data_IF_832094605841
#
_entry.id   IF_832094605841
#
_cell.length_a   1.000
_cell.length_b   1.000
_cell.length_c   1.000
_cell.angle_alpha   90.00
_cell.angle_beta   90.00
_cell.angle_gamma   90.00
#
_symmetry.space_group_name_H-M   'P 1'
#
loop_
_entity.id
_entity.type
_entity.pdbx_description
1 polymer ?
#
# COMPACT_ATOMS: atom_id res chain seq x y z
N UNK A 1 -10.71 -11.24 -2.06
CA UNK A 1 -11.33 -10.22 -0.48
C UNK A 1 -11.38 -9.22 -1.59
N UNK A 2 -12.83 -8.32 -0.80
CA UNK A 2 -13.18 -6.79 -1.62
C UNK A 2 -12.87 -5.70 -1.00
N UNK A 3 -13.02 -4.47 -0.99
CA UNK A 3 -12.63 -3.96 -0.38
C UNK A 3 -13.81 -3.08 0.73
N UNK A 4 -14.52 -4.41 0.96
CA UNK A 4 -15.47 -3.79 2.50
C UNK A 4 -15.00 -4.98 3.23
N UNK A 5 -13.71 -5.24 3.17
CA UNK A 5 -13.67 -5.97 4.17
C UNK A 5 -13.01 -5.17 5.58
N UNK A 6 -13.75 -5.40 6.74
CA UNK A 6 -13.08 -4.37 8.09
C UNK A 6 -11.43 -4.65 8.28
N UNK A 7 -10.91 -4.28 8.69
CA UNK A 7 -9.75 -4.19 9.45
C UNK A 7 -9.40 -5.42 10.76
N UNK A 8 -10.32 -5.34 11.47
CA UNK A 8 -11.13 -6.16 12.23
C UNK A 8 -11.10 -7.52 11.69
N UNK A 9 -12.00 -7.31 10.66
CA UNK A 9 -12.45 -8.47 10.18
C UNK A 9 -10.95 -9.28 9.43
N UNK A 10 -10.16 -8.72 8.89
CA UNK A 10 -8.86 -9.16 8.24
C UNK A 10 -7.91 -9.61 9.45
N UNK A 11 -7.70 -8.93 10.47
CA UNK A 11 -7.19 -9.21 11.66
C UNK A 11 -7.51 -10.40 12.08
N UNK A 12 -8.78 -11.19 12.73
CA UNK A 12 -9.30 -12.07 12.99
C UNK A 12 -8.82 -13.26 12.11
N UNK A 13 -9.20 -12.93 10.85
CA UNK A 13 -9.25 -14.67 9.33
C UNK A 13 -7.55 -14.62 8.89
N UNK A 14 -6.98 -13.36 9.91
CA UNK A 14 -4.87 -13.54 9.53
C UNK A 14 -4.96 -13.37 7.87
N UNK A 15 -5.67 -12.87 7.14
CA UNK A 15 -5.82 -12.72 6.17
C UNK A 15 -6.42 -11.31 5.18
N UNK A 16 -5.89 -10.48 4.28
CA UNK A 16 -5.74 -8.94 4.09
C UNK A 16 -5.76 -8.90 2.58
N UNK A 17 -5.80 -7.85 1.79
CA UNK A 17 -5.39 -7.08 0.94
C UNK A 17 -3.68 -5.86 1.49
N UNK A 18 -3.17 -5.41 0.98
CA UNK A 18 -2.14 -4.80 1.69
C UNK A 18 -2.67 -3.65 2.15
N UNK A 19 -3.86 -2.88 1.82
CA UNK A 19 -4.35 -1.59 3.04
C UNK A 19 -4.77 -2.46 4.44
N UNK A 20 -5.24 -3.97 4.16
CA UNK A 20 -6.03 -4.04 5.68
C UNK A 20 -4.66 -4.51 6.52
N UNK A 21 -3.43 -5.27 6.21
CA UNK A 21 -2.15 -5.11 6.69
C UNK A 21 -2.00 -3.75 7.31
N UNK A 22 -1.77 -2.90 6.07
CA UNK A 22 -1.36 -1.44 6.53
C UNK A 22 -1.80 -0.56 8.01
N UNK A 23 -3.58 -0.75 7.60
CA UNK A 23 -4.35 0.05 8.79
C UNK A 23 -4.11 -1.00 9.97
N UNK A 24 -4.07 -2.04 10.19
CA UNK A 24 -4.09 -3.24 11.76
C UNK A 24 -2.69 -2.48 12.14
N UNK A 25 -1.58 -2.30 11.15
CA UNK A 25 -0.13 -1.94 12.00
C UNK A 25 -0.12 -0.68 12.62
N UNK A 26 -0.61 0.74 11.43
CA UNK A 26 -1.19 1.78 11.79
C UNK A 26 -1.98 1.92 13.40
N UNK A 27 -2.83 1.23 13.02
CA UNK A 27 -4.01 1.07 14.51
C UNK A 27 -3.07 0.69 15.78
N UNK A 28 -2.15 -0.39 15.55
CA UNK A 28 -1.24 -1.16 16.32
C UNK A 28 -0.35 -0.31 16.88
N UNK A 29 -0.02 0.53 16.36
CA UNK A 29 1.40 1.31 16.42
C UNK A 29 0.84 2.78 17.37
N UNK A 30 -0.24 3.23 16.66
CA UNK A 30 -0.81 4.63 17.70
C UNK A 30 -1.29 3.98 18.56
N UNK A 31 -1.96 2.70 18.93
CA UNK A 31 -2.78 2.39 20.29
C UNK A 31 -1.56 2.21 21.44
N UNK A 32 0.13 2.25 21.04
CA UNK A 32 0.98 2.23 21.43
C UNK A 32 1.72 3.80 21.70
N UNK A 33 1.04 5.03 21.29
CA UNK A 33 1.29 6.00 21.51
C UNK A 33 2.73 6.26 20.01
N UNK A 34 3.09 5.72 19.63
CA UNK A 34 4.22 5.51 17.96
C UNK A 34 3.33 6.04 16.89
N UNK A 35 3.73 7.62 16.54
CA UNK A 35 3.00 8.36 15.50
C UNK A 35 3.45 7.38 14.58
N UNK A 36 2.06 6.91 13.21
CA UNK A 36 2.37 6.01 12.29
C UNK A 36 1.18 6.95 11.21
N UNK A 37 1.32 6.78 10.09
CA UNK A 37 0.82 7.01 8.67
C UNK A 37 0.78 6.02 7.80
N UNK A 38 -0.21 6.13 6.91
CA UNK A 38 -0.34 5.61 5.71
C UNK A 38 0.69 6.43 4.38
N UNK A 39 0.97 5.24 3.73
CA UNK A 39 1.70 5.44 2.54
C UNK A 39 1.01 4.53 0.99
N UNK A 40 0.81 5.45 0.18
CA UNK A 40 0.00 5.43 -1.04
C UNK A 40 0.75 5.40 -2.08
N UNK A 41 1.14 3.96 -2.99
CA UNK A 41 2.15 4.27 -4.30
C UNK A 41 2.02 2.49 -5.27
N UNK A 42 3.18 2.77 -5.70
CA UNK A 42 3.57 1.75 -6.67
C UNK A 42 5.05 0.73 -5.77
N UNK A 43 4.40 -0.95 -6.06
CA UNK A 43 5.74 -1.50 -5.84
C UNK A 43 6.19 -1.94 -6.80
N UNK A 44 7.43 -2.04 -7.36
CA UNK A 44 8.21 -2.51 -8.64
C UNK A 44 8.26 -4.20 -8.51
N UNK A 45 7.53 -5.02 -8.85
CA UNK A 45 7.60 -6.29 -9.58
C UNK A 45 8.48 -6.87 -9.95
N UNK A 46 9.40 -7.81 -9.56
CA UNK A 46 10.35 -8.47 -9.86
C UNK A 46 9.84 -10.09 -10.00
N UNK A 47 9.73 -10.30 -11.60
CA UNK A 47 8.95 -11.76 -12.03
C UNK A 47 9.97 -12.79 -11.47
N UNK A 48 9.79 -13.74 -10.71
CA UNK A 48 10.59 -15.07 -10.85
C UNK A 48 11.15 -15.07 -12.12
N UNK A 49 12.77 -15.94 -11.75
CA UNK A 49 13.59 -16.15 -12.75
C UNK A 49 13.45 -17.14 -13.68
N UNK A 50 12.93 -16.43 -15.24
CA UNK A 50 13.21 -17.35 -15.86
C UNK A 50 11.54 -16.54 -16.93
N UNK A 51 10.71 -15.84 -16.06
CA UNK A 51 9.48 -15.45 -16.05
C UNK A 51 9.93 -14.04 -17.15
N UNK A 52 9.13 -13.43 -17.83
CA UNK A 52 8.71 -11.63 -18.60
C UNK A 52 8.40 -10.74 -17.54
N UNK A 53 9.27 -9.93 -17.63
CA UNK A 53 8.10 -8.80 -16.78
C UNK A 53 6.97 -8.23 -17.43
N UNK A 54 6.09 -8.31 -16.87
CA UNK A 54 4.80 -7.89 -17.40
C UNK A 54 4.83 -6.53 -17.60
N UNK A 55 5.11 -5.96 -18.28
CA UNK A 55 4.93 -4.17 -18.82
C UNK A 55 3.48 -4.07 -18.15
N UNK A 56 3.54 -2.58 -16.98
CA UNK A 56 2.23 -2.13 -16.33
C UNK A 56 1.66 -3.25 -15.05
N UNK A 57 2.66 -4.29 -14.92
CA UNK A 57 2.29 -5.25 -13.69
C UNK A 57 2.49 -4.50 -12.47
N UNK A 58 3.38 -3.34 -11.88
CA UNK A 58 3.56 -2.96 -11.11
C UNK A 58 2.43 -2.79 -9.79
N UNK A 59 2.09 -2.74 -9.15
CA UNK A 59 1.15 -3.45 -8.29
C UNK A 59 0.58 -1.72 -7.44
N UNK A 60 -0.41 -1.32 -8.03
CA UNK A 60 -0.40 -0.26 -6.39
C UNK A 60 -0.75 -1.21 -5.06
N UNK A 61 0.13 -0.30 -4.06
CA UNK A 61 0.64 -0.73 -3.31
C UNK A 61 0.72 0.40 -2.21
N UNK A 62 0.09 -0.56 -0.82
CA UNK A 62 0.47 0.64 0.47
C UNK A 62 0.75 -0.38 1.55
N UNK A 63 1.48 0.57 2.28
CA UNK A 63 2.49 0.45 3.55
C UNK A 63 2.26 1.49 4.46
N UNK A 64 3.07 1.04 5.65
CA UNK A 64 3.15 2.25 7.06
C UNK A 64 4.44 3.05 7.01
N UNK A 65 4.52 4.16 7.54
CA UNK A 65 5.23 5.30 7.89
C UNK A 65 5.19 5.82 9.13
N UNK A 66 6.41 5.41 10.17
CA UNK A 66 5.98 5.43 11.48
C UNK A 66 7.81 5.93 11.96
N UNK A 67 7.45 6.91 13.25
CA UNK A 67 8.75 7.64 13.84
C UNK A 67 9.17 6.49 14.52
N UNK A 68 10.23 6.62 14.51
CA UNK A 68 11.60 5.87 14.86
C UNK A 68 12.44 6.58 16.03
N UNK A 69 12.29 7.78 16.43
CA UNK A 69 13.15 8.77 17.16
C UNK A 69 13.92 10.02 16.16
N UNK A 70 14.41 10.93 17.50
CA UNK A 70 15.26 12.23 16.47
C UNK A 70 16.50 11.56 15.64
N UNK A 71 17.13 10.63 16.04
CA UNK A 71 18.14 10.67 15.74
C UNK A 71 18.02 9.87 13.82
N UNK A 72 16.68 8.76 13.69
CA UNK A 72 16.45 8.24 12.50
C UNK A 72 15.22 8.75 11.68
N UNK A 73 14.70 9.83 12.14
CA UNK A 73 13.31 10.27 11.94
C UNK A 73 12.40 9.26 11.97
N UNK A 74 11.61 9.18 10.29
CA UNK A 74 10.47 8.43 10.06
C UNK A 74 11.18 7.46 9.26
N UNK A 75 10.79 5.86 9.43
CA UNK A 75 10.72 4.73 8.59
C UNK A 75 9.81 4.00 7.89
N UNK A 76 9.74 3.03 7.11
CA UNK A 76 9.20 2.72 6.22
C UNK A 76 8.75 1.17 6.57
N UNK A 77 8.09 0.81 6.20
CA UNK A 77 7.89 -0.61 6.81
C UNK A 77 6.54 -1.34 5.79
N UNK A 78 6.41 -2.40 5.34
CA UNK A 78 5.59 -3.33 4.53
C UNK A 78 5.13 -4.35 5.10
N UNK A 79 3.63 -4.31 6.31
CA UNK A 79 3.45 -5.46 6.54
C UNK A 79 2.70 -6.82 5.66
N UNK A 80 2.79 -6.25 3.98
CA UNK A 80 2.11 -7.30 3.76
C UNK A 80 3.81 -8.25 3.56
N UNK A 81 4.56 -7.50 2.96
CA UNK A 81 5.36 -8.54 2.66
C UNK A 81 6.80 -8.86 3.61
N UNK A 82 6.79 -8.24 5.15
CA UNK A 82 7.40 -8.70 6.05
C UNK A 82 8.83 -7.79 5.94
N UNK A 83 8.93 -6.93 5.21
CA UNK A 83 10.06 -6.32 4.89
C UNK A 83 10.16 -4.61 5.52
N UNK A 84 11.20 -3.70 5.27
CA UNK A 84 11.25 -2.66 5.38
C UNK A 84 11.23 -2.04 4.03
N UNK A 85 10.74 -0.91 4.13
CA UNK A 85 10.66 -0.12 2.41
C UNK A 85 11.74 0.23 1.77
N UNK A 86 12.14 -0.20 0.58
CA UNK A 86 12.99 0.14 -0.35
C UNK A 86 12.48 0.66 -1.25
N UNK A 87 13.80 0.50 -2.26
CA UNK A 87 13.96 1.44 -3.21
C UNK A 87 12.86 1.01 -4.61
N UNK A 88 12.29 0.19 -4.29
CA UNK A 88 11.42 -0.53 -4.86
C UNK A 88 9.79 -0.45 -4.91
N UNK A 89 9.79 0.31 -3.75
CA UNK A 89 8.74 1.32 -3.05
C UNK A 89 8.20 2.65 -3.63
N UNK A 90 7.76 3.04 -4.74
CA UNK A 90 7.86 4.15 -5.19
C UNK A 90 6.39 4.81 -4.73
N UNK A 91 6.36 5.72 -3.16
CA UNK A 91 6.00 6.76 -3.17
C UNK A 91 5.20 7.77 -4.28
N UNK A 92 3.79 7.55 -3.60
CA UNK A 92 3.12 8.38 -4.40
C UNK A 92 2.30 9.65 -3.64
N UNK A 93 1.80 9.40 -2.04
CA UNK A 93 1.40 10.11 -1.03
C UNK A 93 1.18 9.39 0.47
N UNK A 94 1.38 10.46 0.96
CA UNK A 94 1.21 10.48 2.79
C UNK A 94 0.16 10.91 2.74
N UNK A 95 -0.44 9.79 4.28
CA UNK A 95 -1.53 9.99 4.59
C UNK A 95 -1.99 9.68 5.97
N UNK A 96 -3.02 10.07 6.70
CA UNK A 96 -2.83 9.54 7.99
C UNK A 96 -3.89 7.48 8.08
N UNK A 97 -4.70 7.74 6.95
CA UNK A 97 -5.51 6.24 6.67
C UNK A 97 -5.08 6.60 4.57
N UNK A 98 -6.32 5.34 4.45
CA UNK A 98 -6.38 5.64 3.02
C UNK A 98 -7.25 6.77 2.54
N UNK A 99 -8.46 7.35 3.24
CA UNK A 99 -9.38 8.08 2.78
C UNK A 99 -8.60 9.59 2.23
N UNK A 100 -7.41 9.68 3.23
CA UNK A 100 -6.18 10.62 2.69
C UNK A 100 -5.50 10.70 2.03
N UNK A 101 -5.63 9.41 1.56
CA UNK A 101 -4.53 9.31 -0.05
C UNK A 101 -5.15 8.15 -1.34
N UNK A 102 -6.44 8.33 -1.25
CA UNK A 102 -6.90 7.39 -2.07
C UNK A 102 -6.49 7.48 -3.66
N UNK A 103 -6.24 7.00 -4.33
CA UNK A 103 -5.53 7.42 -6.02
C UNK A 103 -6.63 7.23 -6.54
N UNK A 104 -8.02 7.28 -6.66
CA UNK A 104 -9.45 7.83 -6.66
C UNK A 104 -10.30 8.32 -6.25
N UNK A 105 -10.15 9.44 -5.86
CA UNK A 105 -11.71 10.16 -5.27
C UNK A 105 -12.47 10.61 -6.14
N UNK A 106 -13.72 10.19 -6.29
CA UNK A 106 -15.29 10.51 -6.99
C UNK A 106 -16.14 9.82 -7.25
N UNK A 107 -17.15 10.06 -7.46
CA UNK A 107 -18.59 9.10 -7.19
C UNK A 107 -18.71 8.75 -8.76
N UNK A 108 -18.56 7.58 -9.27
CA UNK A 108 -18.34 7.41 -11.03
C UNK A 108 -19.93 6.45 -10.83
N UNK A 109 -20.99 7.67 -11.64
CA UNK A 109 -21.98 7.19 -11.98
C UNK A 109 -22.32 6.64 -13.47
N UNK A 110 -21.91 5.72 -13.56
CA UNK A 110 -22.65 4.96 -15.20
C UNK A 110 -23.86 4.40 -15.07
N UNK A 111 -24.46 3.78 -16.36
CA UNK A 111 -25.56 3.05 -16.52
C UNK A 111 -24.73 2.14 -18.05
N UNK A 112 -24.63 0.79 -17.56
CA UNK A 112 -24.23 -0.01 -18.48
C UNK A 112 -22.96 -1.02 -17.70
N UNK A 113 -22.62 -2.16 -18.59
CA UNK A 113 -21.24 -2.57 -18.13
C UNK A 113 -19.95 -1.52 -17.97
N UNK A 114 -19.18 -1.56 -17.15
CA UNK A 114 -17.63 -0.75 -17.20
C UNK A 114 -16.70 -1.69 -17.05
N UNK A 115 -15.63 -1.42 -18.03
CA UNK A 115 -14.30 -2.00 -17.82
C UNK A 115 -13.52 -1.20 -17.72
N UNK A 116 -12.58 -1.10 -16.20
CA UNK A 116 -11.71 -0.03 -16.14
C UNK A 116 -10.33 -0.82 -16.14
N UNK A 117 -8.86 -0.31 -17.14
CA UNK A 117 -8.01 -0.67 -17.11
C UNK A 117 -6.90 0.11 -16.75
N UNK A 118 -5.99 -0.18 -15.85
CA UNK A 118 -4.83 0.73 -15.07
C UNK A 118 -3.78 -0.10 -15.34
N UNK A 119 -2.57 0.36 -15.44
CA UNK A 119 -1.64 -0.56 -16.21
C UNK A 119 -0.03 1.19 -15.43
N UNK A 120 0.89 0.52 -14.94
CA UNK A 120 2.14 1.50 -14.13
C UNK A 120 3.17 0.62 -14.48
N UNK A 121 4.09 1.43 -15.41
CA UNK A 121 5.49 0.64 -15.14
C UNK A 121 6.37 1.45 -14.36
N UNK A 122 7.15 0.94 -13.85
CA UNK A 122 8.22 1.59 -13.10
C UNK A 122 9.88 1.66 -13.81
N UNK A 123 9.92 2.67 -14.07
CA UNK A 123 11.72 2.45 -15.05
C UNK A 123 12.68 3.03 -13.90
N UNK A 124 14.07 2.11 -13.66
CA UNK A 124 14.82 2.86 -13.62
C UNK A 124 15.66 3.86 -14.40
N UNK A 125 15.91 5.34 -13.16
CA UNK A 125 16.62 6.01 -14.02
C UNK A 125 18.15 5.90 -13.70
N UNK A 126 19.15 6.03 -14.14
CA UNK A 126 20.62 5.56 -14.54
C UNK A 126 21.24 7.12 -14.15
#
# INVERSE_FOLDING_TARGET
MTVDTTPGQAFKLKRGVCQDFSHIMISALRSLGIPAGYVSGFLRTIPPPGKERLEGADAMHTWVRVWYGEADGYIELDPTNDIVAGGDHIVVAYGRDYADVAPVIGVLKSYGNQKITQAVDVVPVS
#
